data_IF_527923544824
#
_entry.id   IF_527923544824
#
_cell.length_a   1.000
_cell.length_b   1.000
_cell.length_c   1.000
_cell.angle_alpha   90.00
_cell.angle_beta   90.00
_cell.angle_gamma   90.00
#
_symmetry.space_group_name_H-M   'P 1'
#
loop_
_entity.id
_entity.type
_entity.pdbx_description
1 polymer ?
#
# COMPACT_ATOMS: atom_id res chain seq x y z
N UNK A 1 14.60 18.87 1.95
CA UNK A 1 13.46 18.24 2.54
C UNK A 1 11.84 18.29 2.51
N UNK A 2 11.24 19.89 3.04
CA UNK A 2 10.24 20.29 2.40
C UNK A 2 9.39 19.50 1.59
N UNK A 3 10.03 20.39 0.00
CA UNK A 3 9.86 20.17 -1.01
C UNK A 3 9.64 18.42 -1.03
N UNK A 4 11.01 17.90 -1.08
CA UNK A 4 10.77 15.63 -0.94
C UNK A 4 9.33 15.44 -0.11
N UNK A 5 9.12 16.30 0.99
CA UNK A 5 8.11 15.31 1.62
C UNK A 5 6.80 16.17 1.10
N UNK A 6 6.63 17.30 0.60
CA UNK A 6 5.90 17.75 -0.12
C UNK A 6 5.01 16.66 -1.99
N UNK A 7 6.39 16.39 -2.03
CA UNK A 7 6.37 15.00 -3.22
C UNK A 7 5.56 14.10 -2.87
N UNK A 8 6.22 13.22 -1.70
CA UNK A 8 5.99 12.09 -1.30
C UNK A 8 4.71 12.37 -0.83
N UNK A 9 3.80 13.44 -0.20
CA UNK A 9 2.74 13.39 -0.20
C UNK A 9 1.59 13.28 -1.25
N UNK A 10 2.01 14.17 -2.07
CA UNK A 10 1.09 13.87 -3.49
C UNK A 10 1.43 12.11 -4.64
N UNK A 11 2.01 12.03 -3.70
CA UNK A 11 2.66 10.36 -4.36
C UNK A 11 1.69 9.41 -3.66
N UNK A 12 1.71 9.54 -2.28
CA UNK A 12 0.76 8.58 -1.49
C UNK A 12 -0.77 8.92 -1.53
N UNK A 13 -1.26 10.40 -1.83
CA UNK A 13 -2.57 10.52 -2.15
C UNK A 13 -2.90 10.20 -3.97
N UNK A 14 -2.07 10.10 -4.54
CA UNK A 14 -2.39 9.49 -6.13
C UNK A 14 -2.34 8.29 -5.88
N UNK A 15 -1.52 7.36 -5.18
CA UNK A 15 -1.62 5.93 -4.62
C UNK A 15 -3.38 5.56 -4.09
N UNK A 16 -3.60 6.47 -2.82
CA UNK A 16 -4.51 6.26 -2.38
C UNK A 16 -6.10 6.15 -3.52
N UNK A 17 -5.77 7.10 -3.82
CA UNK A 17 -6.75 7.66 -4.73
C UNK A 17 -6.94 6.20 -5.91
N UNK A 18 -5.97 6.35 -6.78
CA UNK A 18 -5.67 4.96 -7.92
C UNK A 18 -6.08 3.36 -6.65
N UNK A 19 -6.12 3.09 -5.81
CA UNK A 19 -6.61 2.24 -5.02
C UNK A 19 -8.12 2.29 -4.80
N UNK A 20 -9.03 3.85 -4.64
CA UNK A 20 -10.31 3.55 -4.00
C UNK A 20 -11.09 3.65 -5.47
N UNK A 21 -10.16 4.13 -6.35
CA UNK A 21 -11.22 3.85 -7.38
C UNK A 21 -11.04 2.85 -8.43
N UNK A 22 -10.41 1.86 -8.29
CA UNK A 22 -9.70 0.82 -8.34
C UNK A 22 -8.86 0.46 -9.58
N UNK A 23 -8.15 1.49 -10.06
CA UNK A 23 -7.16 1.87 -11.05
C UNK A 23 -6.11 0.69 -10.65
N UNK A 24 -6.07 -0.50 -10.76
CA UNK A 24 -5.06 -1.34 -10.62
C UNK A 24 -3.81 -1.20 -11.39
N UNK A 25 -4.13 -0.46 -12.50
CA UNK A 25 -2.72 -0.37 -13.76
C UNK A 25 -2.08 0.96 -13.60
N UNK A 26 -2.75 1.84 -12.95
CA UNK A 26 -2.20 2.80 -12.22
C UNK A 26 -1.34 2.32 -10.86
N UNK A 27 -2.16 1.71 -10.22
CA UNK A 27 -1.50 1.10 -8.72
C UNK A 27 -0.09 0.43 -8.99
N UNK A 28 0.12 -0.41 -10.39
CA UNK A 28 1.40 -1.04 -10.64
C UNK A 28 2.21 -0.62 -11.23
N UNK A 29 2.18 0.83 -11.72
CA UNK A 29 3.23 1.78 -12.37
C UNK A 29 3.91 2.83 -11.19
N UNK A 30 3.05 3.29 -9.23
CA UNK A 30 4.00 3.07 -8.45
C UNK A 30 5.54 2.38 -8.23
N UNK A 31 5.46 1.43 -8.36
CA UNK A 31 6.38 0.38 -8.55
C UNK A 31 7.73 0.46 -8.98
N UNK A 32 9.11 0.07 -8.62
CA UNK A 32 10.05 -0.15 -9.48
C UNK A 32 9.95 -1.82 -10.24
N UNK A 33 10.65 -2.03 -10.93
CA UNK A 33 10.54 -3.62 -11.83
C UNK A 33 11.21 -4.23 -10.35
N UNK A 34 11.89 -3.90 -9.83
CA UNK A 34 12.84 -4.62 -8.61
C UNK A 34 11.80 -4.90 -7.42
N UNK A 35 10.83 -4.08 -7.48
CA UNK A 35 10.15 -4.29 -6.22
C UNK A 35 9.89 -5.47 -5.25
N UNK A 36 9.44 -4.77 -4.10
CA UNK A 36 8.65 -5.53 -2.55
C UNK A 36 7.51 -4.86 -2.27
N UNK A 37 6.23 -5.62 -2.34
CA UNK A 37 5.12 -5.20 -1.59
C UNK A 37 4.84 -6.22 -1.12
N UNK A 38 4.21 -5.92 0.39
CA UNK A 38 3.98 -6.83 1.72
C UNK A 38 3.18 -5.87 2.57
N UNK A 39 2.22 -6.78 2.60
CA UNK A 39 1.35 -6.78 4.06
C UNK A 39 1.48 -7.85 5.10
N UNK A 40 1.72 -7.01 6.00
CA UNK A 40 2.11 -7.97 7.28
C UNK A 40 1.65 -7.27 8.47
N UNK A 41 0.92 -8.42 8.92
CA UNK A 41 0.75 -7.75 10.94
C UNK A 41 1.62 -7.16 11.63
N UNK A 42 1.03 -6.09 12.75
CA UNK A 42 2.44 -5.40 13.77
C UNK A 42 3.38 -6.68 14.52
N UNK A 43 2.72 -8.07 14.96
CA UNK A 43 3.13 -8.73 15.83
C UNK A 43 3.75 -9.50 14.65
N UNK A 44 3.83 -9.90 13.58
CA UNK A 44 4.74 -10.36 12.96
C UNK A 44 5.84 -9.64 12.38
N UNK A 45 5.75 -9.00 12.11
CA UNK A 45 6.83 -7.53 12.03
C UNK A 45 7.60 -7.34 12.87
N UNK A 46 7.17 -6.99 14.26
CA UNK A 46 7.74 -7.13 15.48
C UNK A 46 8.79 -7.46 16.20
N UNK A 47 8.41 -9.51 15.72
CA UNK A 47 8.96 -10.06 16.05
C UNK A 47 9.68 -11.06 14.89
N UNK A 48 9.94 -10.32 13.87
CA UNK A 48 10.74 -10.59 12.73
C UNK A 48 9.93 -12.16 11.98
N UNK A 49 8.84 -12.01 12.20
CA UNK A 49 8.71 -13.44 11.35
C UNK A 49 8.19 -13.24 9.71
N UNK A 50 8.37 -13.95 9.08
CA UNK A 50 8.25 -14.25 7.57
C UNK A 50 6.42 -14.06 7.28
N UNK A 51 5.75 -14.35 8.19
CA UNK A 51 4.58 -14.84 7.41
C UNK A 51 3.60 -13.41 7.22
N UNK A 52 3.21 -13.51 5.80
CA UNK A 52 2.35 -11.96 5.78
C UNK A 52 1.21 -12.33 5.11
N UNK A 53 0.02 -11.46 4.93
CA UNK A 53 -0.95 -11.91 4.05
C UNK A 53 -0.78 -11.81 2.68
N UNK A 54 -0.39 -11.08 2.23
CA UNK A 54 0.37 -10.77 0.65
C UNK A 54 1.98 -10.00 0.72
N UNK A 55 2.60 -10.42 -0.60
CA UNK A 55 3.91 -10.75 -0.40
C UNK A 55 4.19 -10.53 -1.62
N UNK A 56 4.48 -9.49 -2.63
CA UNK A 56 4.21 -9.57 -4.00
C UNK A 56 6.71 -9.16 -4.29
N UNK A 57 7.40 -10.07 -4.87
CA UNK A 57 8.60 -9.87 -5.18
C UNK A 57 8.66 -9.19 -6.56
N UNK A 58 8.82 -8.63 -6.89
CA UNK A 58 8.97 -8.05 -8.26
C UNK A 58 7.50 -7.48 -9.43
N UNK A 59 7.67 -6.32 -9.74
CA UNK A 59 6.75 -5.81 -10.72
C UNK A 59 5.85 -6.95 -11.46
N UNK A 60 6.33 -8.39 -11.87
CA UNK A 60 5.40 -9.62 -12.37
C UNK A 60 4.58 -10.02 -11.74
N UNK A 61 5.01 -10.03 -10.16
CA UNK A 61 3.98 -10.69 -9.06
C UNK A 61 2.78 -9.85 -8.64
N UNK A 62 3.38 -8.29 -8.52
CA UNK A 62 2.08 -7.05 -8.44
C UNK A 62 1.24 -7.39 -9.54
N UNK A 63 1.62 -7.48 -10.90
CA UNK A 63 0.55 -7.41 -12.06
C UNK A 63 0.06 -8.76 -12.02
N UNK A 64 0.20 -9.76 -11.38
CA UNK A 64 -0.16 -11.36 -11.57
C UNK A 64 -1.02 -11.18 -10.50
N UNK A 65 -1.09 -9.91 -9.45
CA UNK A 65 -2.60 -9.94 -8.26
C UNK A 65 -2.79 -9.16 -8.79
N UNK A 66 -2.90 -8.14 -9.77
CA UNK A 66 -4.10 -7.44 -10.64
C UNK A 66 -4.87 -8.27 -11.31
N UNK A 67 -4.36 -9.14 -11.70
CA UNK A 67 -4.82 -9.90 -13.19
C UNK A 67 -5.95 -11.36 -12.14
N UNK A 68 -5.44 -11.75 -11.54
CA UNK A 68 -6.13 -12.06 -10.62
C UNK A 68 -7.37 -11.75 -9.43
N UNK A 69 -7.28 -10.54 -9.48
CA UNK A 69 -7.91 -9.38 -8.84
C UNK A 69 -9.49 -9.67 -9.84
N UNK A 70 -8.76 -9.43 -11.08
CA UNK A 70 -9.66 -8.89 -12.12
C UNK A 70 -10.96 -10.40 -12.80
N UNK A 71 -9.72 -11.38 -13.13
CA UNK A 71 -10.27 -12.37 -13.34
C UNK A 71 -10.82 -13.53 -12.73
N UNK A 72 -10.49 -13.51 -11.30
CA UNK A 72 -10.78 -14.76 -10.54
C UNK A 72 -11.54 -14.19 -9.24
N UNK A 73 -11.50 -13.17 -8.69
CA UNK A 73 -11.74 -12.79 -6.90
C UNK A 73 -13.24 -12.76 -7.43
N UNK A 74 -13.92 -13.31 -5.91
CA UNK A 74 -15.27 -12.90 -5.75
C UNK A 74 -15.33 -12.53 -4.57
N UNK A 75 -15.93 -11.44 -4.88
CA UNK A 75 -15.79 -10.38 -3.42
C UNK A 75 -17.43 -9.63 -3.87
N UNK A 76 -17.85 -9.22 -2.12
CA UNK A 76 -18.97 -8.32 -2.23
C UNK A 76 -18.60 -6.37 -2.81
N UNK A 77 -19.49 -6.03 -3.56
CA UNK A 77 -18.89 -4.86 -4.00
C UNK A 77 -18.84 -3.64 -2.96
N UNK A 78 -18.09 -3.18 -2.55
CA UNK A 78 -17.91 -1.90 -1.70
C UNK A 78 -17.13 -0.85 -2.17
N UNK A 79 -17.67 -0.01 -1.46
CA UNK A 79 -16.56 1.74 -1.44
C UNK A 79 -14.97 1.41 -0.68
N UNK A 80 -14.00 2.12 -1.07
CA UNK A 80 -12.78 2.11 0.01
C UNK A 80 -12.64 3.65 0.20
N UNK A 81 -11.79 3.98 0.82
CA UNK A 81 -11.29 5.54 1.10
C UNK A 81 -9.74 4.98 1.96
N UNK A 82 -8.47 5.31 0.87
CA UNK A 82 -7.32 5.05 2.30
C UNK A 82 -7.42 6.53 2.63
N UNK A 83 -7.14 6.69 3.93
CA UNK A 83 -6.64 8.28 4.61
C UNK A 83 -5.09 8.12 4.83
N UNK A 84 -4.40 8.89 4.34
CA UNK A 84 -3.01 8.57 4.56
C UNK A 84 -2.46 9.85 5.49
N UNK A 85 -1.84 9.64 6.51
CA UNK A 85 -1.06 10.94 7.27
C UNK A 85 0.13 10.49 7.86
N UNK A 86 0.66 12.06 8.17
CA UNK A 86 1.66 12.01 9.05
C UNK A 86 3.34 11.75 8.01
N UNK A 87 2.85 11.70 6.68
CA UNK A 87 4.03 11.30 6.02
C UNK A 87 5.52 11.87 6.43
N UNK A 88 6.92 10.77 6.45
CA UNK A 88 8.09 11.41 7.07
C UNK A 88 9.14 11.24 6.16
N UNK A 89 9.84 11.74 5.79
CA UNK A 89 11.08 11.42 5.41
C UNK A 89 11.91 10.57 6.59
N UNK A 90 12.56 10.02 6.85
CA UNK A 90 13.40 9.23 7.57
C UNK A 90 14.92 9.13 7.57
N UNK A 91 15.09 9.59 6.37
CA UNK A 91 16.42 9.68 5.64
C UNK A 91 16.67 9.40 3.82
N UNK A 92 17.81 9.62 3.44
CA UNK A 92 18.16 9.60 1.97
C UNK A 92 19.21 9.29 2.32
N UNK A 93 20.04 8.00 1.65
CA UNK A 93 21.19 7.04 1.05
C UNK A 93 21.16 6.81 0.58
N UNK A 94 22.50 6.48 -0.73
CA UNK A 94 22.67 6.28 -1.79
C UNK A 94 21.36 6.37 -2.90
N UNK A 95 20.96 7.53 -3.28
CA UNK A 95 19.62 7.60 -4.11
C UNK A 95 18.27 6.87 -3.24
N UNK A 96 18.48 6.30 -2.46
CA UNK A 96 16.89 5.76 -1.73
C UNK A 96 16.64 6.36 -0.41
N UNK A 97 15.27 6.82 -0.81
CA UNK A 97 14.92 7.66 -0.01
C UNK A 97 13.87 6.38 1.00
N UNK A 98 14.10 6.39 2.23
CA UNK A 98 13.70 5.88 3.41
C UNK A 98 12.25 7.16 4.19
N UNK A 99 10.93 6.43 3.61
CA UNK A 99 9.98 7.44 4.57
C UNK A 99 8.76 6.16 4.74
N UNK A 100 8.17 6.54 5.82
CA UNK A 100 6.77 6.40 6.29
C UNK A 100 5.71 7.28 6.01
N UNK A 101 4.17 6.47 6.90
CA UNK A 101 3.13 7.24 6.86
C UNK A 101 1.87 6.35 7.72
N UNK A 102 1.17 6.88 8.03
CA UNK A 102 -0.36 5.90 8.60
C UNK A 102 -1.13 6.23 7.16
N UNK A 103 -1.82 4.90 7.77
CA UNK A 103 -2.92 4.46 6.77
C UNK A 103 -4.53 4.13 7.85
N UNK A 104 -4.78 4.41 7.33
CA UNK A 104 -6.20 3.99 7.53
C UNK A 104 -7.17 3.98 6.66
N UNK A 105 -7.70 3.02 6.78
CA UNK A 105 -8.59 2.13 5.16
C UNK A 105 -10.08 2.10 5.55
N UNK A 106 -11.03 3.05 5.49
CA UNK A 106 -12.61 2.97 5.27
C UNK A 106 -13.26 2.09 4.53
N UNK A 107 -14.33 1.12 4.52
CA UNK A 107 -15.01 0.53 3.58
C UNK A 107 -16.68 0.73 4.48
N UNK A 108 -17.33 0.62 2.98
CA UNK A 108 -18.78 1.18 2.77
C UNK A 108 -19.26 -0.47 2.09
N UNK A 109 -20.05 -1.16 3.02
CA UNK A 109 -20.36 -1.96 2.16
C UNK A 109 -21.99 -1.65 1.63
N UNK A 110 -22.82 -1.62 0.90
CA UNK A 110 -24.25 -1.57 -0.24
C UNK A 110 -25.32 -1.26 1.35
N UNK A 111 -25.52 -2.45 2.26
CA UNK A 111 -26.59 -2.43 3.59
C UNK A 111 -26.12 -2.48 5.04
N UNK A 112 -24.71 -1.76 4.92
CA UNK A 112 -23.69 -1.44 6.11
C UNK A 112 -23.74 -0.37 6.14
N UNK A 113 -23.84 0.25 7.69
CA UNK A 113 -22.36 1.37 8.34
C UNK A 113 -21.22 1.45 7.52
N UNK A 114 -20.12 2.83 7.46
CA UNK A 114 -19.41 2.80 7.46
C UNK A 114 -18.20 1.80 8.42
N UNK A 115 -17.11 0.92 8.00
CA UNK A 115 -16.53 0.22 9.01
C UNK A 115 -14.72 0.83 8.38
N UNK A 116 -13.68 0.83 9.94
CA UNK A 116 -12.43 0.93 9.59
C UNK A 116 -12.15 -0.56 8.91
N UNK A 117 -11.65 -0.85 7.96
CA UNK A 117 -11.30 -1.94 7.50
C UNK A 117 -9.83 -2.73 7.48
N UNK A 118 -9.14 -1.87 7.82
CA UNK A 118 -7.47 -1.82 8.00
C UNK A 118 -6.55 -0.33 8.81
N UNK A 119 -5.85 -0.62 9.65
CA UNK A 119 -5.49 0.54 10.62
C UNK A 119 -4.05 0.37 10.38
N UNK A 120 -2.89 1.15 10.27
CA UNK A 120 -1.46 0.80 10.39
C UNK A 120 -0.56 1.79 9.71
N UNK A 121 0.65 1.57 8.88
CA UNK A 121 1.78 2.43 8.64
C UNK A 121 2.35 1.64 7.58
N UNK A 122 2.48 2.69 6.57
CA UNK A 122 3.67 2.28 5.72
C UNK A 122 5.13 2.60 5.86
N UNK A 123 5.80 1.28 5.33
CA UNK A 123 7.27 1.83 5.66
C UNK A 123 8.14 1.40 4.68
N UNK A 124 8.38 2.40 3.41
CA UNK A 124 8.65 2.93 2.35
C UNK A 124 10.13 2.84 1.84
N UNK A 125 10.81 2.28 1.14
CA UNK A 125 12.11 2.97 0.75
C UNK A 125 11.64 2.86 -0.88
N UNK A 126 11.85 4.44 -1.34
CA UNK A 126 11.74 4.65 -3.04
C UNK A 126 12.97 5.27 -3.51
N UNK A 127 12.41 5.05 -4.71
CA UNK A 127 13.65 5.54 -5.78
C UNK A 127 13.35 6.47 -7.00
N UNK A 128 14.25 7.28 -7.28
CA UNK A 128 13.57 7.97 -8.48
C UNK A 128 13.77 7.60 -9.91
N UNK A 129 13.28 6.93 -10.17
CA UNK A 129 12.81 6.60 -11.72
C UNK A 129 12.56 7.19 -13.06
N UNK A 130 13.77 7.90 -13.43
CA UNK A 130 13.53 9.09 -13.94
C UNK A 130 12.89 10.27 -13.27
N UNK A 131 11.75 11.09 -13.68
CA UNK A 131 11.59 12.18 -12.54
C UNK A 131 10.75 11.67 -11.54
N UNK A 132 9.98 10.29 -11.64
CA UNK A 132 9.11 10.07 -10.71
C UNK A 132 9.63 9.28 -9.61
N UNK A 133 8.81 9.24 -8.34
CA UNK A 133 9.28 8.74 -7.11
C UNK A 133 8.40 7.19 -7.38
N UNK A 134 9.33 5.95 -7.21
CA UNK A 134 8.86 5.03 -7.47
C UNK A 134 8.96 4.04 -5.89
N UNK A 135 8.13 3.43 -5.39
CA UNK A 135 8.46 2.11 -4.40
C UNK A 135 9.17 1.25 -5.04
N UNK A 136 10.50 1.29 -4.29
CA UNK A 136 11.02 0.31 -4.19
C UNK A 136 11.00 -0.97 -3.13
N UNK A 137 10.43 -0.73 -2.06
CA UNK A 137 9.93 -1.85 -1.31
C UNK A 137 8.71 -0.86 -0.80
N UNK A 138 7.65 -1.30 -0.49
CA UNK A 138 6.57 -0.86 0.37
C UNK A 138 6.05 -2.17 1.38
N UNK A 139 6.42 -1.65 2.37
CA UNK A 139 5.75 -2.38 3.46
C UNK A 139 4.33 -2.12 4.32
N UNK A 140 3.52 -2.31 4.30
CA UNK A 140 2.33 -2.05 4.96
C UNK A 140 2.23 -2.76 5.93
N UNK A 141 2.27 -2.65 7.27
CA UNK A 141 1.97 -3.14 8.82
C UNK A 141 0.92 -2.51 9.72
N UNK A 142 -0.21 -3.48 9.17
CA UNK A 142 -1.19 -3.46 10.05
C UNK A 142 -1.41 -3.50 11.54
N UNK A 143 -2.33 -2.50 12.34
CA UNK A 143 -2.46 -3.03 13.38
C UNK A 143 -3.71 -3.84 13.94
N UNK A 144 -4.74 -3.80 13.09
CA UNK A 144 -5.67 -5.17 13.57
C UNK A 144 -5.18 -6.48 13.94
N UNK A 145 -6.17 -6.80 14.78
CA UNK A 145 -5.46 -8.10 15.68
C UNK A 145 -6.25 -9.22 14.39
N UNK A 146 -7.48 -8.49 13.67
CA UNK A 146 -8.60 -9.67 12.76
C UNK A 146 -8.68 -8.68 11.53
N UNK A 147 -8.42 -9.15 10.70
CA UNK A 147 -9.11 -8.94 9.47
C UNK A 147 -10.70 -9.60 9.38
N UNK A 148 -11.43 -8.45 8.83
CA UNK A 148 -13.03 -8.80 9.34
C UNK A 148 -13.19 -9.71 8.11
N UNK A 149 -12.69 -9.11 6.64
CA UNK A 149 -13.40 -9.88 5.65
C UNK A 149 -11.89 -10.49 4.79
N UNK A 150 -12.11 -10.91 3.54
CA UNK A 150 -10.91 -11.40 2.64
C UNK A 150 -10.35 -10.54 1.98
N UNK A 151 -9.29 -9.61 2.70
CA UNK A 151 -8.12 -9.07 1.50
C UNK A 151 -7.89 -9.16 0.17
N UNK A 152 -9.15 -7.92 -0.27
CA UNK A 152 -9.09 -8.66 -1.89
C UNK A 152 -7.88 -7.53 -2.66
N UNK A 153 -8.45 -6.17 -2.19
CA UNK A 153 -8.12 -4.96 -2.66
C UNK A 153 -6.77 -4.58 -2.02
N UNK A 154 -5.72 -4.32 -2.59
CA UNK A 154 -4.31 -3.89 -2.33
C UNK A 154 -4.64 -2.57 -1.23
N UNK A 155 -3.39 -2.66 -0.22
CA UNK A 155 -3.20 -1.17 0.89
C UNK A 155 -2.74 -0.65 0.30
#
# INVERSE_FOLDING_TARGET
MTELRAELRDLYDDYASALDEMDLDAWCGFFTDDCTYKVISFENYSEGLPLALIECRGIGMVRDRVAAIRETAVYEPRQLRHLVSGVRVDGVEGGVIAARANFLIAESLSDREPQIAMVGRYLDRLARVGTALKFRERLCVYDNYRIRTSLVVPV
#
